data_IF_127119134003
#
_entry.id   IF_127119134003
#
_cell.length_a   1.000
_cell.length_b   1.000
_cell.length_c   1.000
_cell.angle_alpha   90.00
_cell.angle_beta   90.00
_cell.angle_gamma   90.00
#
_symmetry.space_group_name_H-M   'P 1'
#
loop_
_entity.id
_entity.type
_entity.pdbx_description
1 polymer ?
#
# COMPACT_ATOMS: atom_id res chain seq x y z
N UNK A 1 -4.97 13.80 21.81
CA UNK A 1 -3.47 13.75 22.57
C UNK A 1 -2.63 13.76 21.28
N UNK A 2 -2.17 15.07 21.37
CA UNK A 2 -0.75 15.72 20.37
C UNK A 2 0.56 15.58 21.11
N UNK A 3 1.40 14.35 20.34
CA UNK A 3 2.16 13.70 20.37
C UNK A 3 3.52 14.34 21.18
N UNK A 4 4.35 14.76 21.67
CA UNK A 4 5.75 15.52 22.00
C UNK A 4 6.05 15.72 20.98
N UNK A 5 6.62 17.13 20.53
CA UNK A 5 7.45 17.59 19.27
C UNK A 5 9.09 16.73 18.63
N UNK A 6 9.01 16.89 17.88
CA UNK A 6 10.29 16.20 17.00
C UNK A 6 10.04 14.28 17.38
N UNK A 7 9.38 13.90 17.70
CA UNK A 7 9.37 12.69 18.00
C UNK A 7 8.58 12.07 16.92
N UNK A 8 9.22 10.72 16.61
CA UNK A 8 8.63 9.81 15.61
C UNK A 8 7.05 9.59 15.71
N UNK A 9 6.09 9.61 16.53
CA UNK A 9 5.04 9.94 17.11
C UNK A 9 4.48 11.22 16.28
N UNK A 10 4.85 12.12 16.36
CA UNK A 10 4.54 13.52 15.84
C UNK A 10 4.71 13.69 14.76
N UNK A 11 5.42 12.96 14.06
CA UNK A 11 6.12 12.84 12.47
C UNK A 11 4.92 12.11 11.91
N UNK A 12 4.90 10.55 12.37
CA UNK A 12 3.71 9.76 12.01
C UNK A 12 2.36 10.53 11.85
N UNK A 13 2.14 11.13 12.85
CA UNK A 13 0.65 11.73 12.69
C UNK A 13 0.17 12.67 12.17
N UNK A 14 1.78 13.60 11.90
CA UNK A 14 1.91 14.79 10.93
C UNK A 14 1.46 14.31 9.43
N UNK A 15 2.26 13.07 8.76
CA UNK A 15 2.77 12.70 7.82
C UNK A 15 1.27 11.78 7.47
N UNK A 16 0.23 11.10 8.14
CA UNK A 16 -1.25 10.52 8.16
C UNK A 16 -2.10 11.93 8.50
N UNK A 17 -1.86 12.93 8.47
CA UNK A 17 -2.75 14.30 8.72
C UNK A 17 -2.80 14.60 6.85
N UNK A 18 -1.18 14.73 6.65
CA UNK A 18 -0.82 15.20 4.90
C UNK A 18 -1.65 14.15 4.16
N UNK A 19 -2.00 13.03 4.38
CA UNK A 19 -2.07 11.56 3.67
C UNK A 19 -3.94 12.13 3.97
N UNK A 20 -4.89 12.69 4.53
CA UNK A 20 -6.04 12.40 5.01
C UNK A 20 -5.52 13.87 3.64
N UNK A 21 -5.16 15.10 3.53
CA UNK A 21 -5.06 15.89 2.53
C UNK A 21 -5.07 15.69 1.16
N UNK A 22 -4.27 14.81 0.94
CA UNK A 22 -4.07 14.29 -0.57
C UNK A 22 -5.17 13.19 -0.51
N UNK A 23 -5.93 12.90 -0.14
CA UNK A 23 -6.99 12.33 -0.44
C UNK A 23 -8.09 13.07 -0.89
N UNK A 24 -8.41 14.01 0.07
CA UNK A 24 -9.19 15.47 -0.34
C UNK A 24 -8.89 16.09 -1.33
N UNK A 25 -7.46 15.93 -1.98
CA UNK A 25 -7.38 16.83 -3.02
C UNK A 25 -7.38 16.07 -4.05
N UNK A 26 -7.37 14.62 -4.13
CA UNK A 26 -7.63 13.57 -5.31
C UNK A 26 -9.03 13.84 -5.56
N UNK A 27 -10.28 14.26 -4.44
CA UNK A 27 -11.45 14.41 -4.69
C UNK A 27 -12.22 15.67 -5.29
N UNK A 28 -11.04 16.91 -5.36
CA UNK A 28 -11.02 18.01 -5.78
C UNK A 28 -11.90 18.84 -5.39
N UNK A 29 -12.90 19.68 -5.47
CA UNK A 29 -13.68 20.30 -4.79
C UNK A 29 -15.32 19.83 -4.42
N UNK A 30 -15.65 18.59 -4.28
CA UNK A 30 -16.14 17.40 -3.92
C UNK A 30 -16.25 17.49 -2.15
N UNK A 31 -17.72 17.96 -1.51
CA UNK A 31 -18.31 17.93 -0.44
C UNK A 31 -17.51 16.54 0.89
N UNK A 32 -17.27 16.66 1.75
CA UNK A 32 -17.00 15.80 2.89
C UNK A 32 -18.09 14.24 2.53
N UNK A 33 -19.32 14.88 2.43
CA UNK A 33 -20.58 13.68 2.37
C UNK A 33 -20.25 12.49 1.16
N UNK A 34 -19.89 13.74 -0.19
CA UNK A 34 -20.02 12.98 -1.47
C UNK A 34 -18.55 12.36 -1.35
N UNK A 35 -17.60 12.20 -0.73
CA UNK A 35 -16.72 11.71 -0.47
C UNK A 35 -16.96 10.33 0.08
N UNK A 36 -17.27 10.30 1.23
CA UNK A 36 -18.03 9.27 2.16
C UNK A 36 -18.50 8.90 1.41
N UNK A 37 -20.04 9.07 0.60
CA UNK A 37 -20.29 8.05 -0.17
C UNK A 37 -19.65 7.60 -1.25
N UNK A 38 -18.89 8.36 -2.23
CA UNK A 38 -17.91 7.33 -2.95
C UNK A 38 -16.95 6.30 -2.37
N UNK A 39 -16.56 6.73 -1.34
CA UNK A 39 -15.83 5.92 -0.31
C UNK A 39 -16.51 4.57 -0.16
N UNK A 40 -17.74 4.59 0.68
CA UNK A 40 -18.44 3.77 1.15
C UNK A 40 -19.17 2.87 0.19
N UNK A 41 -19.50 3.47 -1.01
CA UNK A 41 -20.07 3.01 -2.22
C UNK A 41 -18.84 1.56 -2.85
N UNK A 42 -17.95 2.37 -3.12
CA UNK A 42 -16.65 1.40 -3.54
C UNK A 42 -16.68 0.48 -2.50
N UNK A 43 -16.51 0.30 -0.95
CA UNK A 43 -16.21 -0.48 -0.41
C UNK A 43 -17.17 -1.30 -0.10
N UNK A 44 -18.41 -0.91 -0.48
CA UNK A 44 -19.86 -1.96 -0.36
C UNK A 44 -19.71 -2.63 -1.64
N UNK A 45 -19.08 -2.35 -2.65
CA UNK A 45 -19.00 -2.58 -4.36
C UNK A 45 -17.87 -3.82 -4.27
N UNK A 46 -17.19 -3.69 -3.48
CA UNK A 46 -15.72 -4.68 -3.54
C UNK A 46 -16.00 -5.82 -2.41
N UNK A 47 -17.08 -5.42 -1.01
CA UNK A 47 -17.83 -6.50 -0.40
C UNK A 47 -18.15 -7.58 -0.93
N UNK A 48 -19.64 -6.48 -1.59
CA UNK A 48 -20.32 -7.92 -2.85
C UNK A 48 -19.75 -8.72 -3.33
N UNK A 49 -18.86 -8.10 -4.48
CA UNK A 49 -18.08 -8.68 -5.64
C UNK A 49 -17.49 -10.00 -4.99
N UNK A 50 -16.39 -9.71 -3.55
CA UNK A 50 -15.49 -10.61 -2.97
C UNK A 50 -16.64 -11.77 -2.24
N UNK A 51 -17.60 -11.33 -2.24
CA UNK A 51 -18.72 -12.68 -1.72
C UNK A 51 -19.51 -13.04 -2.80
N UNK A 52 -19.87 -12.11 -3.40
CA UNK A 52 -20.12 -12.96 -4.57
C UNK A 52 -19.12 -14.21 -5.50
N UNK A 53 -18.09 -13.41 -5.97
CA UNK A 53 -17.23 -14.15 -6.37
C UNK A 53 -16.41 -15.61 -5.45
N UNK A 54 -16.57 -14.88 -4.30
CA UNK A 54 -15.98 -16.45 -3.71
C UNK A 54 -17.76 -17.72 -3.57
N UNK A 55 -18.52 -17.39 -3.40
CA UNK A 55 -20.09 -17.92 -2.87
C UNK A 55 -19.47 -18.93 -4.45
N UNK A 56 -19.75 -18.18 -5.55
CA UNK A 56 -19.53 -19.53 -6.79
C UNK A 56 -18.81 -20.04 -6.88
N UNK A 57 -17.18 -19.48 -6.57
CA UNK A 57 -16.19 -20.17 -6.64
C UNK A 57 -16.35 -21.68 -5.30
N UNK A 58 -16.28 -21.62 -4.84
CA UNK A 58 -16.92 -22.66 -3.49
C UNK A 58 -18.06 -23.33 -3.77
N UNK A 59 -18.95 -23.34 -4.71
CA UNK A 59 -19.81 -24.39 -5.04
C UNK A 59 -19.15 -25.36 -6.16
N UNK A 60 -18.01 -25.16 -7.15
CA UNK A 60 -16.86 -25.90 -8.07
C UNK A 60 -16.24 -26.53 -6.83
N UNK A 61 -15.54 -26.40 -5.45
CA UNK A 61 -14.73 -26.70 -5.20
C UNK A 61 -15.38 -28.35 -4.11
N UNK A 62 -15.31 -29.70 -4.47
CA UNK A 62 -15.44 -30.60 -3.70
C UNK A 62 -15.20 -30.91 -2.61
N UNK A 63 -14.00 -30.19 -2.34
CA UNK A 63 -13.15 -30.21 -0.84
C UNK A 63 -13.34 -28.84 -0.30
N UNK A 64 -13.98 -27.67 -0.46
CA UNK A 64 -15.07 -26.93 -0.39
C UNK A 64 -14.30 -25.62 1.19
N UNK A 65 -12.84 -25.97 1.63
CA UNK A 65 -11.95 -25.29 2.10
C UNK A 65 -11.18 -25.28 1.95
N UNK A 66 -9.78 -26.13 1.99
CA UNK A 66 -8.59 -26.55 1.75
C UNK A 66 -8.00 -25.94 0.46
N UNK A 67 -8.87 -26.47 -0.44
CA UNK A 67 -8.64 -26.01 -2.10
C UNK A 67 -8.67 -24.41 -2.32
N UNK A 68 -8.79 -23.75 -1.16
CA UNK A 68 -8.60 -22.25 -1.23
C UNK A 68 -6.98 -21.65 -0.42
N UNK A 69 -6.65 -23.04 -0.01
CA UNK A 69 -5.12 -22.32 0.29
C UNK A 69 -4.15 -21.98 -0.70
N UNK A 70 -3.53 -22.81 -1.85
CA UNK A 70 -2.85 -22.75 -3.01
C UNK A 70 -3.37 -20.99 -3.61
N UNK A 71 -4.87 -20.71 -4.10
CA UNK A 71 -5.15 -19.98 -4.60
C UNK A 71 -4.71 -18.52 -3.76
N UNK A 72 -4.81 -18.56 -2.58
CA UNK A 72 -4.81 -17.39 -1.85
C UNK A 72 -3.12 -17.20 -1.84
N UNK A 73 -2.37 -18.00 -1.38
CA UNK A 73 -1.44 -18.92 -1.60
C UNK A 73 -0.64 -17.41 -2.77
N UNK A 74 -0.93 -18.24 -3.78
CA UNK A 74 -0.51 -17.65 -5.02
C UNK A 74 -0.88 -16.30 -5.38
N UNK A 75 -2.02 -15.67 -4.82
CA UNK A 75 -2.74 -14.14 -4.71
C UNK A 75 -1.37 -13.37 -4.14
N UNK A 76 -0.91 -13.60 -3.36
CA UNK A 76 0.05 -13.30 -2.12
C UNK A 76 1.33 -13.15 -3.30
N UNK A 77 1.34 -13.43 -3.94
CA UNK A 77 2.99 -13.56 -4.97
C UNK A 77 2.60 -12.49 -6.03
N UNK A 78 1.36 -11.83 -6.47
CA UNK A 78 0.99 -10.94 -7.26
C UNK A 78 1.13 -9.29 -6.16
N UNK A 79 0.37 -9.42 -4.62
CA UNK A 79 0.56 -8.77 -3.81
C UNK A 79 1.73 -8.08 -3.57
N UNK A 80 2.55 -8.72 -3.04
CA UNK A 80 3.94 -8.44 -3.04
C UNK A 80 4.78 -7.20 -3.94
N UNK A 81 4.48 -7.64 -5.00
CA UNK A 81 5.43 -6.71 -6.37
C UNK A 81 4.65 -5.55 -6.79
N UNK A 82 3.01 -5.71 -6.38
CA UNK A 82 2.61 -4.31 -5.93
C UNK A 82 2.77 -3.45 -5.18
N UNK A 83 3.13 -3.67 -3.69
CA UNK A 83 3.02 -2.98 -2.83
C UNK A 83 4.55 -2.22 -2.89
N UNK A 84 6.02 -3.42 -3.55
CA UNK A 84 7.18 -2.85 -3.99
C UNK A 84 7.15 -1.67 -5.20
N UNK A 85 6.08 -1.71 -5.97
CA UNK A 85 6.26 -1.13 -7.64
C UNK A 85 5.44 0.57 -6.09
N UNK A 86 4.77 0.51 -5.65
CA UNK A 86 3.53 1.31 -4.47
C UNK A 86 5.08 2.44 -3.99
N UNK A 87 5.64 1.16 -3.27
CA UNK A 87 6.82 1.79 -2.46
C UNK A 87 7.60 2.80 -3.17
N UNK A 88 8.26 2.00 -4.62
CA UNK A 88 9.23 3.14 -5.13
C UNK A 88 8.88 3.93 -5.32
N UNK A 89 7.39 4.13 -5.89
CA UNK A 89 6.69 5.35 -6.35
C UNK A 89 6.92 6.18 -5.90
N UNK A 90 6.19 6.02 -4.10
CA UNK A 90 6.05 7.04 -3.44
C UNK A 90 7.19 7.33 -2.93
N UNK A 91 8.51 6.44 -2.56
CA UNK A 91 9.77 7.11 -2.55
C UNK A 91 10.18 7.86 -3.53
N UNK A 92 9.92 8.10 -4.71
CA UNK A 92 10.63 8.94 -5.73
C UNK A 92 10.02 10.14 -5.97
N UNK A 93 8.54 10.17 -5.39
CA UNK A 93 7.97 11.27 -5.17
C UNK A 93 8.61 12.14 -3.59
N UNK A 94 8.46 11.43 -2.80
CA UNK A 94 9.27 11.65 -1.40
C UNK A 94 10.55 12.55 -1.59
N UNK A 95 11.38 11.63 -2.51
CA UNK A 95 12.93 11.96 -2.74
C UNK A 95 12.98 13.18 -3.55
N UNK A 96 11.99 13.28 -4.69
CA UNK A 96 12.38 14.20 -5.50
C UNK A 96 10.95 15.50 -6.12
N UNK A 97 10.17 15.27 -5.52
CA UNK A 97 8.94 15.92 -5.56
C UNK A 97 8.60 17.08 -4.39
N UNK A 98 8.94 16.42 -3.06
CA UNK A 98 8.64 17.22 -1.79
C UNK A 98 9.84 18.31 -1.50
N UNK A 99 10.78 18.08 -1.96
CA UNK A 99 12.12 18.84 -1.65
C UNK A 99 12.25 19.14 -0.27
N UNK A 100 12.16 17.99 0.63
CA UNK A 100 11.89 18.74 2.34
C UNK A 100 12.95 18.04 2.47
N UNK A 101 13.81 17.46 2.18
CA UNK A 101 15.17 16.35 2.51
C UNK A 101 16.44 18.01 2.91
N UNK A 102 16.55 18.54 2.31
CA UNK A 102 17.72 19.36 2.22
C UNK A 102 17.12 20.78 3.43
N UNK A 103 16.42 20.49 3.38
CA UNK A 103 15.23 21.30 4.54
C UNK A 103 15.96 20.59 6.46
N UNK A 104 15.26 19.34 5.52
CA UNK A 104 15.64 18.64 7.07
C UNK A 104 17.05 18.45 7.88
N UNK A 105 17.91 18.14 6.64
CA UNK A 105 19.31 18.16 6.46
C UNK A 105 19.91 19.73 7.01
N UNK A 106 19.54 20.65 6.62
CA UNK A 106 20.01 21.89 7.14
C UNK A 106 19.37 22.13 8.53
N UNK A 107 18.30 21.58 9.17
CA UNK A 107 17.75 22.16 10.14
C UNK A 107 18.39 20.78 11.82
N UNK A 108 18.52 21.52 12.71
CA UNK A 108 18.69 20.79 13.59
C UNK A 108 17.65 19.46 14.04
N UNK A 109 17.20 19.33 13.28
CA UNK A 109 16.29 17.99 13.54
C UNK A 109 17.04 16.71 13.23
N UNK A 110 16.35 15.49 14.35
CA UNK A 110 17.42 14.19 14.10
C UNK A 110 16.84 13.53 13.25
N UNK A 111 17.55 13.06 11.77
CA UNK A 111 17.32 12.80 10.50
C UNK A 111 16.22 11.22 10.74
N UNK A 112 16.94 10.41 11.91
CA UNK A 112 16.18 8.85 12.16
C UNK A 112 14.63 9.10 11.97
N UNK A 113 13.99 9.40 13.15
CA UNK A 113 12.73 9.78 13.39
C UNK A 113 11.90 10.45 12.01
N UNK A 114 12.55 11.35 11.35
CA UNK A 114 11.86 11.76 10.31
C UNK A 114 11.59 10.28 8.83
N UNK A 115 13.22 10.12 8.90
CA UNK A 115 12.83 9.03 7.75
C UNK A 115 12.03 7.68 8.67
N UNK A 116 12.35 7.26 9.20
CA UNK A 116 11.10 6.52 9.72
C UNK A 116 9.78 6.80 10.02
N UNK A 117 9.48 7.66 10.10
CA UNK A 117 7.94 8.22 10.09
C UNK A 117 8.07 8.11 8.19
N UNK A 118 8.16 8.81 7.33
CA UNK A 118 8.61 8.79 6.07
C UNK A 118 8.34 7.56 5.48
N UNK A 119 9.04 6.12 5.99
CA UNK A 119 8.86 4.96 5.37
C UNK A 119 7.85 4.22 6.22
N UNK A 120 7.47 4.21 7.47
CA UNK A 120 6.25 4.40 7.64
C UNK A 120 4.45 4.67 6.85
N UNK A 121 4.90 5.93 6.68
CA UNK A 121 4.06 6.82 5.93
C UNK A 121 3.92 5.94 4.02
N UNK A 122 4.85 5.62 3.85
CA UNK A 122 5.29 4.43 2.53
C UNK A 122 4.77 3.63 2.69
N UNK A 123 4.92 3.00 3.65
CA UNK A 123 4.58 1.48 4.04
C UNK A 123 2.53 1.83 4.08
N UNK A 124 2.35 2.47 4.95
CA UNK A 124 0.58 2.79 4.98
C UNK A 124 0.30 2.96 3.78
N UNK A 125 0.88 3.66 2.87
CA UNK A 125 -0.05 4.46 1.81
C UNK A 125 -0.07 2.76 0.98
N UNK A 126 1.31 2.17 0.40
CA UNK A 126 1.59 1.16 -0.50
C UNK A 126 0.29 -0.04 0.29
N UNK A 127 0.32 -0.30 1.49
CA UNK A 127 -0.56 -1.34 1.92
C UNK A 127 -1.77 -1.08 1.85
N UNK A 128 -2.40 0.43 2.24
CA UNK A 128 -3.56 1.25 1.85
C UNK A 128 -4.42 0.90 -0.45
N UNK A 129 -3.46 0.61 -0.59
CA UNK A 129 -3.26 0.84 -2.44
C UNK A 129 -4.22 -0.42 -2.62
N UNK A 130 -3.52 -1.94 -2.14
CA UNK A 130 -4.04 -2.89 -1.96
C UNK A 130 -5.10 -3.65 -1.41
N UNK A 131 -5.65 -2.79 0.42
CA UNK A 131 -6.22 -3.31 1.21
C UNK A 131 -7.39 -3.00 1.16
N UNK A 132 -8.03 -2.12 -0.12
CA UNK A 132 -9.24 -1.86 -0.87
C UNK A 132 -9.86 -2.98 -1.59
N UNK A 133 -9.03 -4.11 -2.35
CA UNK A 133 -9.20 -5.27 -2.60
C UNK A 133 -8.75 -6.28 -1.79
N UNK A 134 -7.91 -6.51 -1.27
CA UNK A 134 -7.65 -7.56 -0.61
C UNK A 134 -8.48 -7.58 1.23
N UNK A 135 -8.78 -6.63 1.74
CA UNK A 135 -9.21 -6.85 2.87
C UNK A 135 -11.07 -7.19 2.83
N UNK A 136 -11.37 -6.58 1.51
CA UNK A 136 -12.88 -7.19 1.53
C UNK A 136 -13.01 -9.12 1.14
N UNK A 137 -11.81 -9.40 0.56
CA UNK A 137 -11.30 -11.03 0.16
C UNK A 137 -11.32 -11.72 1.30
N UNK A 138 -10.53 -11.32 2.49
CA UNK A 138 -10.58 -11.75 3.68
C UNK A 138 -11.26 -11.80 4.62
N UNK A 139 -12.37 -10.77 4.84
CA UNK A 139 -14.01 -10.84 5.26
C UNK A 139 -14.89 -11.65 4.32
N UNK A 140 -14.90 -11.89 3.36
CA UNK A 140 -15.28 -13.15 2.64
C UNK A 140 -15.33 -14.23 2.85
N UNK A 141 -13.59 -14.39 3.50
CA UNK A 141 -13.33 -16.02 3.58
C UNK A 141 -13.37 -15.97 4.69
N UNK A 142 -13.81 -15.08 5.97
CA UNK A 142 -13.93 -15.25 7.13
C UNK A 142 -15.20 -15.51 7.40
N UNK A 143 -15.91 -15.11 6.81
CA UNK A 143 -17.57 -15.52 6.51
C UNK A 143 -18.18 -16.91 6.15
N UNK A 144 -17.87 -17.28 4.92
CA UNK A 144 -18.17 -18.39 3.99
C UNK A 144 -17.09 -19.27 4.26
N UNK A 145 -15.40 -19.24 4.57
CA UNK A 145 -14.83 -20.20 4.96
C UNK A 145 -14.52 -20.85 6.59
N UNK A 146 -13.68 -19.65 6.70
CA UNK A 146 -13.00 -19.97 7.87
C UNK A 146 -12.29 -18.66 9.33
N UNK A 147 -12.59 -18.31 10.28
CA UNK A 147 -12.14 -16.92 10.68
C UNK A 147 -10.44 -17.19 10.71
N UNK A 148 -10.25 -18.23 10.22
CA UNK A 148 -8.26 -18.09 10.58
C UNK A 148 -8.39 -17.24 9.31
N UNK A 149 -8.98 -16.74 8.16
CA UNK A 149 -8.86 -16.19 6.80
C UNK A 149 -8.19 -14.33 7.52
N UNK A 150 -8.55 -14.75 8.29
CA UNK A 150 -8.25 -12.88 9.28
C UNK A 150 -6.95 -12.80 9.19
N UNK A 151 -6.15 -13.91 9.47
CA UNK A 151 -4.88 -14.04 9.33
C UNK A 151 -4.20 -13.09 8.41
N UNK A 152 -5.03 -13.20 7.38
CA UNK A 152 -4.83 -12.28 6.02
C UNK A 152 -4.25 -10.61 6.68
N UNK A 153 -4.98 -10.14 7.75
CA UNK A 153 -4.75 -8.62 8.13
C UNK A 153 -3.08 -8.38 8.31
N UNK A 154 -2.45 -9.08 9.43
CA UNK A 154 -1.17 -9.22 10.31
C UNK A 154 -0.11 -9.60 9.16
N UNK A 155 -0.35 -10.02 8.08
CA UNK A 155 0.38 -10.83 6.88
C UNK A 155 0.04 -9.77 6.11
N UNK A 156 -1.00 -9.06 5.78
CA UNK A 156 -0.55 -7.84 4.53
C UNK A 156 -0.11 -6.37 5.44
N UNK A 157 -0.01 -6.71 6.42
CA UNK A 157 0.89 -5.71 7.33
C UNK A 157 2.26 -5.82 7.00
N UNK A 158 3.04 -7.07 7.77
CA UNK A 158 3.91 -7.85 7.44
C UNK A 158 4.66 -7.22 5.86
N UNK A 159 3.84 -7.99 5.16
CA UNK A 159 3.96 -7.50 3.14
C UNK A 159 4.48 -6.33 3.46
N UNK A 160 3.53 -4.92 3.58
CA UNK A 160 3.82 -3.69 3.53
C UNK A 160 4.61 -3.25 3.87
N UNK A 161 5.08 -3.54 5.04
CA UNK A 161 6.39 -3.21 5.85
C UNK A 161 8.14 -3.99 5.08
N UNK A 162 7.69 -4.99 4.82
CA UNK A 162 8.97 -6.00 4.22
C UNK A 162 8.78 -5.43 2.71
N UNK A 163 7.85 -5.36 1.62
CA UNK A 163 7.89 -4.64 0.35
C UNK A 163 8.03 -3.24 0.26
N UNK A 164 8.24 -2.40 1.43
CA UNK A 164 8.51 -0.84 1.78
C UNK A 164 9.58 -0.85 1.53
N UNK A 165 10.44 -1.97 2.58
CA UNK A 165 11.80 -1.85 3.09
C UNK A 165 12.58 -2.33 1.40
N UNK A 166 12.12 -2.92 0.85
CA UNK A 166 12.71 -3.47 -0.46
C UNK A 166 12.35 -2.51 -1.35
N UNK A 167 11.50 -2.10 -1.63
CA UNK A 167 10.86 -0.76 -2.30
C UNK A 167 12.22 0.21 -2.18
N UNK A 168 12.40 0.97 -0.72
CA UNK A 168 13.37 1.71 -0.08
C UNK A 168 14.86 1.26 -0.65
N UNK A 169 15.43 0.03 -0.56
CA UNK A 169 16.83 -0.38 -0.97
C UNK A 169 16.76 -0.46 -2.30
N UNK A 170 16.01 -0.55 -3.34
CA UNK A 170 15.76 -0.57 -4.48
C UNK A 170 15.82 0.96 -5.00
N UNK A 171 15.33 1.78 -4.84
CA UNK A 171 15.44 2.95 -4.74
C UNK A 171 16.64 3.64 -4.52
N UNK A 172 17.29 3.41 -3.19
CA UNK A 172 18.82 3.87 -2.91
C UNK A 172 19.75 3.18 -3.68
N UNK A 173 19.37 1.36 -4.35
CA UNK A 173 20.45 0.99 -4.89
C UNK A 173 20.11 1.78 -6.58
N UNK A 174 19.17 2.23 -6.92
CA UNK A 174 19.07 3.11 -8.09
C UNK A 174 19.63 4.17 -7.94
N UNK A 175 20.03 5.39 -6.98
CA UNK A 175 20.47 6.18 -6.47
C UNK A 175 21.88 5.92 -6.58
N UNK A 176 22.65 5.33 -6.13
CA UNK A 176 23.83 4.49 -6.21
C UNK A 176 24.38 4.18 -7.58
N UNK A 177 24.01 3.63 -8.49
CA UNK A 177 24.49 3.09 -9.86
C UNK A 177 23.98 4.05 -10.83
N UNK A 178 22.71 4.31 -10.88
CA UNK A 178 22.10 5.45 -11.75
C UNK A 178 22.44 7.10 -11.55
N UNK A 179 22.63 7.11 -10.80
CA UNK A 179 22.84 8.68 -10.19
C UNK A 179 21.62 9.35 -10.20
N UNK A 180 21.56 10.81 -9.22
CA UNK A 180 20.27 11.28 -8.93
C UNK A 180 19.68 12.01 -10.21
N UNK A 181 20.29 12.39 -10.87
CA UNK A 181 19.72 13.22 -12.20
C UNK A 181 18.74 12.52 -13.12
N UNK A 182 18.99 10.23 -12.91
CA UNK A 182 18.08 9.93 -13.87
C UNK A 182 17.15 8.63 -12.92
N UNK A 183 17.50 8.78 -11.61
CA UNK A 183 16.61 7.78 -11.01
C UNK A 183 15.49 8.13 -11.02
N UNK A 184 15.07 9.05 -11.01
CA UNK A 184 13.63 9.95 -11.01
C UNK A 184 12.61 8.38 -12.10
N UNK A 185 13.26 8.70 -13.55
CA UNK A 185 12.32 8.37 -14.67
C UNK A 185 12.76 6.87 -14.45
N UNK A 186 14.05 6.43 -14.26
CA UNK A 186 14.19 5.20 -14.27
C UNK A 186 12.94 4.29 -13.28
N UNK A 187 13.54 4.62 -11.73
CA UNK A 187 12.77 3.99 -10.85
C UNK A 187 11.01 4.15 -10.83
N UNK A 188 10.47 5.23 -11.50
CA UNK A 188 8.84 5.41 -12.41
C UNK A 188 9.34 3.99 -13.73
N UNK A 189 10.26 3.60 -14.42
CA UNK A 189 9.79 2.48 -15.52
C UNK A 189 9.95 1.62 -14.70
N UNK A 190 10.77 1.68 -13.73
CA UNK A 190 10.81 0.23 -12.86
C UNK A 190 9.59 0.36 -12.02
N UNK A 191 8.74 0.72 -11.52
CA UNK A 191 7.67 0.73 -10.87
C UNK A 191 6.60 0.30 -11.54
N UNK A 192 6.84 1.48 -13.02
CA UNK A 192 5.37 1.02 -13.74
C UNK A 192 5.82 -0.72 -14.76
N UNK A 193 7.04 -0.90 -14.86
CA UNK A 193 6.79 -2.24 -15.39
C UNK A 193 6.81 -3.65 -14.13
N UNK A 194 6.68 -3.54 -13.32
CA UNK A 194 6.25 -4.43 -11.86
C UNK A 194 5.08 -4.07 -11.41
N UNK A 195 4.14 -2.84 -11.76
CA UNK A 195 3.17 -3.10 -11.81
C UNK A 195 2.02 -3.92 -12.75
N UNK A 196 2.75 -3.51 -13.87
CA UNK A 196 2.30 -4.46 -14.86
C UNK A 196 2.57 -5.68 -15.49
N UNK A 197 3.34 -5.82 -14.57
CA UNK A 197 3.75 -7.60 -14.64
C UNK A 197 2.71 -8.14 -13.86
N UNK A 198 2.49 -7.46 -12.80
CA UNK A 198 1.10 -7.98 -11.49
C UNK A 198 0.12 -7.85 -12.93
N UNK A 199 0.03 -6.99 -13.33
CA UNK A 199 -1.77 -6.92 -14.50
C UNK A 199 -1.47 -8.45 -15.64
N UNK A 200 -0.62 -8.53 -15.85
CA UNK A 200 -0.51 -9.08 -17.15
C UNK A 200 -0.64 -10.49 -16.10
N UNK A 201 0.01 -11.30 -15.14
CA UNK A 201 0.17 -11.93 -14.42
C UNK A 201 -1.15 -12.43 -13.87
N UNK A 202 -1.74 -11.54 -13.54
CA UNK A 202 -3.19 -11.63 -12.94
C UNK A 202 -4.18 -12.47 -14.27
N UNK A 203 -3.73 -11.89 -15.50
CA UNK A 203 -4.67 -12.79 -16.35
C UNK A 203 -4.23 -13.86 -17.14
N UNK A 204 -3.06 -14.33 -17.16
CA UNK A 204 -2.49 -15.59 -17.70
C UNK A 204 -2.32 -16.79 -16.65
#
# INVERSE_FOLDING_TARGET
>A
MSAHPATFLWFAAHDLNLARRRVRAFFGKSGPIKITLILGAALVFFHGLALFALDTALEDFEDGRRALYPYVGSAALFILPWIVSQALTNATRALYTRGDLDIVLSSPMPARPVFAARALAIALESILSVAIFVLPIANALALLADGRWLAIYPTLAAAGLFGTGLGLVLMLGLFRFVGPRRTRVVANVLATLIGASFAIGLQA
#
